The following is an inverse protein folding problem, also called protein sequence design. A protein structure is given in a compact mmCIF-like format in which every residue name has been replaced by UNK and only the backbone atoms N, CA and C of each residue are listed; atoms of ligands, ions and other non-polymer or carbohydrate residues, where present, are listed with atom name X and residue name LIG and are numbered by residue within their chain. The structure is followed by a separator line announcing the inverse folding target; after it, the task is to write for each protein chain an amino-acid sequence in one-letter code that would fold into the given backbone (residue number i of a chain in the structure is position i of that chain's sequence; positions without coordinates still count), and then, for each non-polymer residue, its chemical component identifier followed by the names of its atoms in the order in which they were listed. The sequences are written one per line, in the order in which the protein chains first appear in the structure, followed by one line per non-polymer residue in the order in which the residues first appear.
data_IF_108090611275
#
_entry.id   IF_108090611275
#
_cell.length_a   1.000
_cell.length_b   1.000
_cell.length_c   1.000
_cell.angle_alpha   90.00
_cell.angle_beta   90.00
_cell.angle_gamma   90.00
#
_symmetry.space_group_name_H-M   'P 1'
#
loop_
_entity.id
_entity.type
_entity.pdbx_description
1 polymer ?
#
# COMPACT_ATOMS: atom_id res chain seq x y z
N UNK A 1 9.09 -4.69 54.36
CA UNK A 1 10.40 -5.27 53.85
C UNK A 1 9.89 -3.67 52.62
N UNK A 2 9.96 -2.37 52.77
CA UNK A 2 9.71 -1.61 51.46
C UNK A 2 10.53 -1.21 50.47
N UNK A 3 10.70 -1.53 49.18
CA UNK A 3 11.34 -1.50 48.04
C UNK A 3 10.85 -0.35 47.73
N UNK A 4 11.64 0.78 47.69
CA UNK A 4 11.60 2.26 47.27
C UNK A 4 12.25 1.44 45.58
N UNK A 5 11.01 2.21 44.51
CA UNK A 5 11.10 1.86 43.11
C UNK A 5 11.42 3.63 43.10
N UNK A 6 13.42 3.77 42.58
CA UNK A 6 13.69 4.53 41.94
C UNK A 6 13.34 4.92 40.90
N UNK A 7 12.32 6.09 40.09
CA UNK A 7 12.41 6.52 39.24
C UNK A 7 13.34 7.41 37.90
N UNK A 8 14.28 5.88 37.65
CA UNK A 8 14.84 6.32 36.28
C UNK A 8 14.80 7.01 35.69
N UNK A 9 14.96 8.34 35.20
CA UNK A 9 14.64 9.37 33.66
C UNK A 9 15.73 8.50 32.75
N UNK A 10 14.58 8.27 31.50
CA UNK A 10 15.05 7.75 30.41
C UNK A 10 15.75 8.84 29.95
N UNK A 11 16.69 9.61 30.21
CA UNK A 11 17.40 10.20 29.34
C UNK A 11 17.58 9.73 27.73
N UNK A 12 16.85 10.42 26.30
CA UNK A 12 16.72 10.14 25.34
C UNK A 12 18.44 11.16 24.85
N UNK A 13 19.11 10.44 24.51
CA UNK A 13 20.35 11.44 23.86
C UNK A 13 19.41 12.03 22.43
N UNK A 14 19.04 12.97 22.53
CA UNK A 14 18.74 13.48 21.70
C UNK A 14 20.36 14.19 20.74
N UNK A 15 20.66 13.75 20.07
CA UNK A 15 21.54 13.99 18.94
C UNK A 15 21.34 15.13 18.19
N UNK A 16 21.47 16.22 19.33
CA UNK A 16 21.61 17.68 18.63
C UNK A 16 22.60 17.80 17.64
N UNK A 17 22.36 17.79 15.88
CA UNK A 17 23.51 18.33 14.75
C UNK A 17 23.20 19.49 15.17
N UNK A 18 23.52 20.84 15.48
CA UNK A 18 23.82 22.01 15.62
C UNK A 18 23.96 22.37 14.39
N UNK A 19 23.02 22.67 13.50
CA UNK A 19 23.22 23.44 12.78
C UNK A 19 23.99 24.46 12.77
N UNK A 20 25.22 24.92 12.50
CA UNK A 20 25.76 26.01 12.80
C UNK A 20 25.69 26.88 11.75
N UNK A 21 24.71 28.24 11.65
CA UNK A 21 25.15 29.23 10.35
C UNK A 21 26.66 28.97 10.56
N UNK A 22 27.33 29.00 9.49
CA UNK A 22 28.96 29.28 9.46
C UNK A 22 28.28 30.70 8.14
N UNK A 23 28.23 31.84 9.23
CA UNK A 23 28.40 33.14 8.11
C UNK A 23 30.16 32.80 7.87
N UNK A 24 29.85 33.06 6.14
CA UNK A 24 30.71 33.33 5.66
C UNK A 24 31.41 34.87 5.77
N UNK A 25 32.42 35.75 6.35
CA UNK A 25 32.91 36.87 6.34
C UNK A 25 33.25 37.10 4.98
N UNK A 26 32.79 38.35 4.56
CA UNK A 26 33.00 39.19 2.83
C UNK A 26 34.82 39.29 2.74
N UNK A 27 35.18 39.09 1.79
CA UNK A 27 36.14 38.97 1.07
C UNK A 27 35.60 39.21 -0.53
N UNK A 28 35.38 41.04 -0.88
CA UNK A 28 34.80 41.66 -1.82
C UNK A 28 35.31 41.27 -2.80
N UNK A 29 34.55 41.06 -4.47
CA UNK A 29 34.64 41.17 -5.70
C UNK A 29 34.40 39.67 -6.44
N UNK A 30 32.90 39.52 -6.45
CA UNK A 30 32.75 39.05 -7.85
C UNK A 30 30.92 38.55 -7.59
N UNK A 31 29.92 39.46 -7.63
CA UNK A 31 28.73 39.11 -7.20
C UNK A 31 27.86 37.89 -8.46
N UNK A 32 28.23 37.21 -8.62
CA UNK A 32 27.35 35.97 -9.04
C UNK A 32 26.24 35.40 -8.31
N UNK A 33 25.46 36.03 -8.25
CA UNK A 33 24.23 35.54 -7.33
C UNK A 33 23.92 34.28 -7.34
N UNK A 34 24.75 33.64 -6.45
CA UNK A 34 24.61 31.92 -6.33
C UNK A 34 23.49 32.06 -5.03
N UNK A 35 22.06 31.44 -5.78
CA UNK A 35 21.23 31.20 -4.99
C UNK A 35 21.48 30.38 -4.14
N UNK A 36 21.62 30.51 -3.00
CA UNK A 36 22.11 30.06 -1.80
C UNK A 36 21.29 28.81 -1.79
N UNK A 37 22.20 27.25 -0.98
CA UNK A 37 21.72 25.86 -1.39
C UNK A 37 20.51 26.06 0.76
N UNK A 38 19.37 25.82 -0.26
CA UNK A 38 18.85 25.89 1.46
C UNK A 38 18.31 24.11 1.90
N UNK A 39 18.45 24.01 3.20
CA UNK A 39 17.58 22.86 3.74
C UNK A 39 16.44 23.07 4.87
N UNK A 40 15.67 22.21 4.61
CA UNK A 40 14.60 22.55 5.57
C UNK A 40 14.10 20.83 6.19
N UNK A 41 13.67 20.76 7.67
CA UNK A 41 13.68 20.17 8.18
C UNK A 41 12.07 19.87 8.97
N UNK A 42 11.19 19.49 8.60
CA UNK A 42 9.88 19.36 8.54
C UNK A 42 8.81 17.91 8.73
N UNK A 43 8.72 18.29 9.89
CA UNK A 43 7.89 17.04 10.51
C UNK A 43 6.56 16.83 9.91
N UNK A 44 6.70 15.75 9.18
CA UNK A 44 5.73 14.93 8.44
C UNK A 44 6.26 15.21 7.13
N UNK A 45 7.25 16.00 6.78
CA UNK A 45 8.08 15.75 5.36
C UNK A 45 9.21 15.79 4.97
N UNK A 46 10.05 15.04 6.14
CA UNK A 46 11.46 15.10 6.12
C UNK A 46 12.60 15.73 6.00
N UNK A 47 13.37 15.95 6.09
CA UNK A 47 14.27 16.30 4.93
C UNK A 47 14.54 17.03 3.74
N UNK A 48 14.18 18.53 3.57
CA UNK A 48 14.32 18.67 1.97
C UNK A 48 15.69 19.28 1.87
N UNK A 49 16.62 19.36 1.08
CA UNK A 49 17.48 19.85 0.69
C UNK A 49 17.64 20.85 -0.83
N UNK A 50 17.09 21.80 -0.88
CA UNK A 50 17.09 22.16 -2.82
C UNK A 50 18.33 22.91 -2.85
N UNK A 51 18.23 22.99 -4.40
CA UNK A 51 19.92 23.64 -4.83
C UNK A 51 19.09 24.20 -5.88
N UNK A 52 19.28 25.36 -5.57
CA UNK A 52 18.31 26.36 -7.35
C UNK A 52 19.50 26.27 -8.03
N UNK A 53 20.53 26.72 -7.62
CA UNK A 53 21.85 26.67 -9.17
C UNK A 53 21.67 25.55 -9.83
N UNK A 54 21.52 24.49 -9.49
CA UNK A 54 21.23 23.06 -10.10
C UNK A 54 20.00 23.04 -11.09
N UNK A 55 18.85 23.50 -10.27
CA UNK A 55 17.23 23.05 -10.13
C UNK A 55 16.76 21.69 -10.12
N UNK A 56 17.81 21.25 -8.65
CA UNK A 56 17.89 19.75 -8.48
C UNK A 56 17.36 19.68 -6.48
N UNK A 57 16.44 18.92 -6.46
CA UNK A 57 16.35 19.10 -4.95
C UNK A 57 16.23 17.23 -4.31
N UNK A 58 16.37 17.34 -3.12
CA UNK A 58 16.76 15.94 -2.82
C UNK A 58 15.86 15.66 -1.27
N UNK A 59 15.23 15.04 -1.36
CA UNK A 59 14.32 14.44 0.24
C UNK A 59 14.83 13.61 0.79
N UNK A 60 14.49 13.45 2.26
CA UNK A 60 14.54 12.18 2.99
C UNK A 60 13.57 12.24 3.87
N UNK A 61 12.32 11.28 3.37
CA UNK A 61 11.14 10.85 5.02
C UNK A 61 11.34 9.55 5.37
N UNK A 62 11.24 9.58 6.79
CA UNK A 62 10.91 8.08 7.19
C UNK A 62 9.56 7.73 8.38
N UNK A 63 9.50 7.07 8.32
CA UNK A 63 8.28 6.20 8.86
C UNK A 63 8.65 5.38 9.63
N UNK A 64 8.21 5.59 11.30
CA UNK A 64 8.13 4.54 12.36
C UNK A 64 7.02 4.04 12.97
N UNK A 65 6.08 2.88 12.96
CA UNK A 65 5.10 2.54 13.42
C UNK A 65 4.99 1.28 14.30
N UNK A 66 6.18 1.59 15.74
CA UNK A 66 5.73 0.76 16.84
C UNK A 66 4.46 0.61 17.40
N UNK A 67 3.99 -0.52 18.25
CA UNK A 67 2.51 -1.24 18.73
C UNK A 67 2.83 -2.11 19.18
N UNK A 68 1.53 -2.30 20.44
CA UNK A 68 1.43 -3.63 20.57
C UNK A 68 -0.47 -3.94 20.17
N UNK A 69 -0.55 -5.24 20.08
CA UNK A 69 -1.82 -5.88 19.71
C UNK A 69 -2.05 -6.85 20.99
N UNK A 70 -3.28 -7.11 21.06
CA UNK A 70 -3.89 -8.38 21.55
C UNK A 70 -5.07 -8.69 20.73
N UNK A 71 -4.75 -10.63 20.07
CA UNK A 71 -5.77 -10.71 20.04
C UNK A 71 -6.05 -11.82 20.73
N UNK A 72 -7.36 -12.61 20.15
CA UNK A 72 -8.11 -13.39 21.20
C UNK A 72 -9.35 -14.45 19.88
N UNK A 73 -9.07 -15.92 19.87
CA UNK A 73 -10.10 -16.27 19.15
C UNK A 73 -11.49 -16.75 20.04
N UNK A 74 -12.38 -16.39 19.35
CA UNK A 74 -13.97 -16.66 20.77
C UNK A 74 -13.79 -18.13 21.24
N UNK A 75 -13.05 -18.76 20.66
CA UNK A 75 -12.66 -20.17 21.44
C UNK A 75 -12.01 -20.01 22.53
N UNK A 76 -10.91 -18.89 22.52
CA UNK A 76 -9.98 -19.29 23.59
C UNK A 76 -10.52 -18.90 25.16
N UNK A 77 -9.76 -18.81 26.12
CA UNK A 77 -9.71 -18.60 27.01
C UNK A 77 -8.87 -17.23 27.50
N UNK A 78 -7.97 -16.94 26.73
CA UNK A 78 -7.10 -15.93 27.06
C UNK A 78 -6.47 -15.26 25.52
N UNK A 79 -6.02 -13.94 25.70
CA UNK A 79 -5.64 -13.41 24.65
C UNK A 79 -4.01 -13.36 24.55
N UNK A 80 -3.68 -13.13 23.29
CA UNK A 80 -2.45 -13.12 23.32
C UNK A 80 -1.74 -11.74 23.24
N UNK A 81 -1.04 -11.39 23.59
CA UNK A 81 -0.21 -9.96 23.33
C UNK A 81 0.84 -10.04 22.89
N UNK A 82 0.88 -9.44 21.66
CA UNK A 82 2.57 -9.37 20.89
C UNK A 82 2.45 -7.51 20.74
N UNK A 83 4.21 -7.40 20.91
CA UNK A 83 4.62 -6.03 20.33
C UNK A 83 5.42 -6.20 18.93
N UNK A 84 5.08 -5.27 18.34
CA UNK A 84 5.54 -4.82 16.83
C UNK A 84 6.26 -3.57 16.74
N UNK A 85 6.98 -3.57 15.69
CA UNK A 85 7.15 -2.57 14.54
C UNK A 85 6.41 -3.07 13.46
N UNK A 86 5.73 -2.13 13.12
CA UNK A 86 4.68 -2.67 11.86
C UNK A 86 5.58 -2.04 9.98
N UNK A 87 6.09 -0.72 10.74
CA UNK A 87 6.77 -0.41 9.37
C UNK A 87 7.75 0.53 9.70
N UNK A 88 8.69 0.38 9.43
CA UNK A 88 10.17 1.06 9.29
C UNK A 88 10.69 1.24 7.93
N UNK A 89 10.02 2.44 7.50
CA UNK A 89 10.54 3.44 6.37
C UNK A 89 11.70 4.35 6.19
N UNK A 90 12.26 4.16 5.44
CA UNK A 90 13.22 5.44 5.07
C UNK A 90 13.09 5.45 3.31
N UNK A 91 12.83 6.94 3.09
CA UNK A 91 12.16 6.77 1.24
C UNK A 91 13.34 7.92 1.38
N UNK A 92 14.43 8.07 0.21
CA UNK A 92 15.19 8.81 -0.86
C UNK A 92 14.36 9.38 -2.32
N UNK A 93 14.32 10.87 -1.78
CA UNK A 93 13.81 11.29 -3.59
C UNK A 93 14.98 12.45 -3.80
N UNK A 94 14.93 12.26 -5.40
CA UNK A 94 15.66 13.02 -6.24
C UNK A 94 15.10 13.72 -6.88
N UNK A 95 15.32 15.30 -7.25
CA UNK A 95 14.27 15.42 -7.91
C UNK A 95 14.66 16.51 -9.04
N UNK A 96 15.05 16.67 -10.76
CA UNK A 96 15.96 17.33 -11.63
C UNK A 96 14.69 18.39 -12.04
N UNK A 97 14.33 19.18 -11.52
CA UNK A 97 13.57 20.16 -11.85
C UNK A 97 13.28 20.79 -13.05
N UNK A 98 14.92 20.74 -13.88
CA UNK A 98 14.41 21.28 -15.10
C UNK A 98 14.38 20.01 -15.73
N UNK A 99 14.97 19.00 -16.17
CA UNK A 99 14.11 17.62 -16.91
C UNK A 99 13.35 16.73 -16.23
N UNK A 100 12.66 17.60 -15.20
CA UNK A 100 11.39 16.83 -15.01
C UNK A 100 11.34 15.40 -14.68
N UNK A 101 12.40 15.02 -14.01
CA UNK A 101 12.84 13.74 -13.52
C UNK A 101 12.86 13.38 -11.98
N UNK A 102 12.27 12.21 -11.43
CA UNK A 102 12.34 12.65 -10.31
C UNK A 102 12.68 10.79 -9.89
N UNK A 103 13.76 10.79 -9.44
CA UNK A 103 14.10 9.28 -9.08
C UNK A 103 13.52 9.03 -7.29
N UNK A 104 13.18 7.85 -6.70
CA UNK A 104 12.48 7.03 -5.88
C UNK A 104 13.29 5.95 -4.92
N UNK A 105 13.90 5.94 -4.13
CA UNK A 105 14.23 4.33 -3.30
C UNK A 105 13.45 4.87 -1.48
N UNK A 106 13.08 3.36 -1.59
CA UNK A 106 12.26 3.27 -0.49
C UNK A 106 12.58 1.67 0.25
N UNK A 107 13.14 2.08 0.95
CA UNK A 107 13.14 0.54 2.02
C UNK A 107 12.99 0.46 3.61
N UNK A 108 12.40 -0.47 3.39
CA UNK A 108 11.49 -1.22 4.96
C UNK A 108 12.65 -2.12 5.93
N UNK A 109 12.46 -1.35 6.83
CA UNK A 109 13.46 -2.44 7.47
C UNK A 109 13.53 -3.32 8.35
N UNK A 110 11.72 -3.56 8.41
CA UNK A 110 11.29 -4.71 9.49
C UNK A 110 10.69 -5.88 8.64
N UNK A 111 10.93 -5.64 6.94
CA UNK A 111 11.19 -6.52 6.12
C UNK A 111 11.78 -7.46 5.94
N UNK A 112 11.80 -9.03 5.80
CA UNK A 112 13.15 -9.75 5.53
C UNK A 112 14.05 -9.16 4.17
N UNK A 113 13.18 -8.87 3.21
CA UNK A 113 13.74 -8.48 1.93
C UNK A 113 13.34 -6.36 1.95
N UNK A 114 14.09 -5.94 2.12
CA UNK A 114 13.97 -4.31 2.65
C UNK A 114 13.73 -3.27 1.92
N UNK A 115 14.25 -3.64 0.43
CA UNK A 115 13.52 -2.53 -0.97
C UNK A 115 12.09 -2.67 -0.84
N UNK A 116 11.50 -1.97 -1.17
CA UNK A 116 10.06 -1.45 -1.33
C UNK A 116 10.03 -0.67 -2.42
N UNK A 117 10.65 0.45 -2.81
CA UNK A 117 9.74 0.85 -4.00
C UNK A 117 11.66 1.55 -4.56
N UNK A 118 12.08 1.24 -6.25
CA UNK A 118 13.20 1.82 -6.89
C UNK A 118 12.28 2.08 -8.29
N UNK A 119 12.24 3.52 -8.40
CA UNK A 119 11.56 3.88 -9.51
C UNK A 119 11.87 5.30 -10.30
N UNK A 120 11.87 5.36 -11.15
CA UNK A 120 11.90 6.68 -12.07
C UNK A 120 10.95 7.16 -12.67
N UNK A 121 10.27 8.54 -12.14
CA UNK A 121 9.51 9.40 -12.53
C UNK A 121 9.99 10.24 -13.84
N UNK A 122 9.39 10.57 -15.02
CA UNK A 122 9.21 11.26 -15.89
C UNK A 122 7.91 11.97 -15.94
N UNK A 123 8.25 13.43 -15.77
CA UNK A 123 6.96 14.00 -15.67
C UNK A 123 6.92 15.36 -16.91
N UNK A 124 6.54 15.01 -18.19
CA UNK A 124 6.46 15.70 -19.08
C UNK A 124 5.51 17.25 -19.09
N UNK A 125 5.30 17.68 -18.27
CA UNK A 125 4.63 18.77 -17.80
C UNK A 125 3.85 18.48 -16.28
N UNK A 126 2.73 18.92 -16.17
CA UNK A 126 2.09 18.84 -15.05
C UNK A 126 0.44 17.63 -15.48
N UNK A 127 0.72 16.97 -16.51
CA UNK A 127 -0.38 16.25 -16.56
C UNK A 127 -0.10 14.63 -16.87
N UNK A 128 1.32 14.54 -17.47
CA UNK A 128 1.95 13.45 -17.42
C UNK A 128 2.81 12.82 -16.36
N UNK A 129 2.88 11.35 -16.17
CA UNK A 129 3.66 10.76 -15.68
C UNK A 129 3.75 9.61 -16.07
N UNK A 130 4.92 9.23 -16.32
CA UNK A 130 5.55 7.90 -16.46
C UNK A 130 6.99 7.71 -16.21
N UNK A 131 6.32 5.98 -15.41
CA UNK A 131 6.65 5.69 -13.76
C UNK A 131 7.72 4.43 -14.67
N UNK A 132 8.68 4.01 -14.25
CA UNK A 132 9.51 2.81 -14.54
C UNK A 132 10.53 2.47 -13.59
N UNK A 133 10.21 1.02 -12.99
CA UNK A 133 11.22 0.28 -11.83
C UNK A 133 10.25 -0.51 -11.26
N UNK A 134 10.38 -0.67 -9.45
CA UNK A 134 9.36 -1.16 -9.15
C UNK A 134 8.87 0.05 -7.90
N UNK A 135 7.42 -0.86 -7.98
CA UNK A 135 6.77 0.49 -7.89
C UNK A 135 5.12 0.25 -7.03
N UNK A 136 4.40 0.74 -6.63
CA UNK A 136 2.83 0.05 -6.46
C UNK A 136 1.89 -0.04 -7.40
N UNK A 137 1.43 -1.35 -8.10
CA UNK A 137 0.62 -1.04 -9.14
C UNK A 137 -0.49 -0.53 -9.30
N UNK A 138 -0.86 0.79 -10.24
CA UNK A 138 -1.83 1.82 -9.70
C UNK A 138 -2.97 0.49 -10.09
N UNK A 139 -2.91 -0.39 -11.11
CA UNK A 139 -4.12 -0.83 -11.49
C UNK A 139 -5.15 -1.98 -10.19
N UNK A 140 -4.07 -1.68 -8.33
CA UNK A 140 -4.43 -2.44 -7.73
C UNK A 140 -5.76 -1.45 -6.73
N UNK A 141 -6.93 -2.13 -6.43
CA UNK A 141 -7.60 -1.51 -5.63
C UNK A 141 -7.33 -0.05 -4.58
N UNK A 142 -8.39 0.95 -4.35
CA UNK A 142 -8.19 2.47 -4.11
C UNK A 142 -7.13 2.37 -2.58
N UNK A 143 -7.51 1.65 -1.67
CA UNK A 143 -6.45 1.87 -0.59
C UNK A 143 -5.20 1.15 -0.84
N UNK A 144 -4.96 0.15 -1.79
CA UNK A 144 -3.61 -0.06 -2.30
C UNK A 144 -2.65 1.23 -2.63
N UNK A 145 -3.14 2.57 -2.86
CA UNK A 145 -2.64 3.41 -3.47
C UNK A 145 -2.39 4.49 -2.77
N UNK A 146 -3.01 3.96 -1.43
CA UNK A 146 -2.31 5.26 -0.56
C UNK A 146 -0.91 4.52 0.31
N UNK A 147 -0.18 5.42 0.62
CA UNK A 147 1.02 5.29 1.58
C UNK A 147 0.33 5.35 2.69
N UNK A 148 1.31 3.84 2.91
CA UNK A 148 1.21 3.61 4.46
C UNK A 148 0.76 4.48 5.58
N UNK A 149 2.07 5.26 5.81
CA UNK A 149 1.85 6.39 6.38
C UNK A 149 0.68 6.71 6.93
N UNK A 150 -0.34 6.97 5.69
CA UNK A 150 -1.76 8.02 5.33
C UNK A 150 -2.98 6.79 5.96
N UNK A 151 -2.74 5.69 6.31
CA UNK A 151 -3.98 5.09 6.08
C UNK A 151 -4.58 5.84 7.51
N UNK A 152 -6.04 5.63 7.48
CA UNK A 152 -7.01 6.22 8.18
C UNK A 152 -6.90 5.06 9.84
N UNK A 153 -6.44 3.42 9.22
CA UNK A 153 -7.03 2.75 10.49
C UNK A 153 -5.03 1.85 10.62
N UNK A 154 -4.72 1.01 11.51
CA UNK A 154 -3.46 0.63 11.83
C UNK A 154 -3.08 -0.28 10.60
N UNK A 155 -3.76 -1.01 10.07
CA UNK A 155 -3.86 -2.16 8.83
C UNK A 155 -4.79 -1.90 7.47
N UNK A 156 -4.38 -2.21 6.73
CA UNK A 156 -5.06 -2.19 5.40
C UNK A 156 -6.26 -3.25 5.94
N UNK A 157 -7.50 -3.05 5.37
CA UNK A 157 -9.00 -3.63 5.19
C UNK A 157 -8.28 -5.08 4.89
N UNK A 158 -9.24 -5.72 5.30
CA UNK A 158 -9.34 -7.44 4.83
C UNK A 158 -9.50 -7.53 3.46
N UNK A 159 -10.10 -6.79 2.37
CA UNK A 159 -10.15 -7.10 1.05
C UNK A 159 -8.75 -6.80 0.81
N UNK A 160 -8.13 -5.93 1.14
CA UNK A 160 -6.89 -5.01 0.63
C UNK A 160 -5.54 -6.16 0.95
N UNK A 161 -5.66 -7.01 2.41
CA UNK A 161 -4.37 -8.02 2.37
C UNK A 161 -4.90 -9.43 2.05
N UNK A 162 -6.32 -9.42 1.49
CA UNK A 162 -6.63 -10.86 0.90
C UNK A 162 -6.61 -10.65 -0.29
N UNK A 163 -6.61 -9.91 -1.05
CA UNK A 163 -6.41 -9.70 -2.55
C UNK A 163 -5.26 -9.16 -2.83
N UNK A 164 -4.41 -9.05 -2.37
CA UNK A 164 -3.08 -8.19 -2.67
C UNK A 164 -1.79 -8.49 -1.65
N UNK A 165 -0.79 -8.77 -2.38
CA UNK A 165 0.28 -9.09 -1.37
C UNK A 165 0.94 -7.85 -0.87
N UNK A 166 1.43 -7.47 -1.54
CA UNK A 166 2.55 -6.24 -1.04
C UNK A 166 2.12 -5.02 -2.22
N UNK A 167 1.54 -5.30 -3.69
CA UNK A 167 0.91 -4.44 -5.06
C UNK A 167 2.41 -4.01 -4.99
N UNK A 168 3.55 -4.04 -5.09
CA UNK A 168 4.71 -3.98 -6.26
C UNK A 168 4.93 -4.83 -6.83
N UNK A 169 5.73 -4.26 -8.17
CA UNK A 169 5.52 -5.05 -9.41
C UNK A 169 7.11 -4.29 -9.94
N UNK A 170 7.99 -4.83 -10.33
CA UNK A 170 9.00 -3.39 -11.66
C UNK A 170 7.82 -3.63 -13.02
N UNK A 171 8.29 -2.94 -13.22
CA UNK A 171 7.66 -2.33 -14.69
C UNK A 171 7.36 -1.52 -15.14
N UNK A 172 6.60 -0.95 -16.33
CA UNK A 172 6.24 0.51 -16.87
C UNK A 172 4.85 1.13 -16.40
N UNK A 173 4.50 2.14 -16.10
CA UNK A 173 3.34 2.76 -16.04
C UNK A 173 3.45 4.24 -16.73
N UNK A 174 1.94 4.51 -17.33
CA UNK A 174 1.69 5.94 -18.09
C UNK A 174 0.39 6.53 -17.47
N UNK A 175 0.08 7.75 -16.68
CA UNK A 175 -0.89 7.91 -16.89
C UNK A 175 -1.11 9.46 -16.87
N UNK A 176 -2.20 10.13 -17.58
CA UNK A 176 -2.49 10.90 -17.98
C UNK A 176 -3.52 12.00 -17.45
N UNK A 177 -3.60 13.08 -16.79
CA UNK A 177 -4.50 13.67 -16.33
C UNK A 177 -5.71 14.64 -17.25
N UNK A 178 -6.70 14.18 -17.77
CA UNK A 178 -7.98 14.78 -18.40
C UNK A 178 -8.28 15.97 -17.75
N UNK A 179 -8.65 17.07 -18.49
CA UNK A 179 -9.54 18.02 -17.82
C UNK A 179 -9.09 18.77 -17.14
N UNK A 180 -9.88 19.67 -15.90
CA UNK A 180 -9.49 21.00 -15.33
C UNK A 180 -9.29 20.58 -13.89
N UNK A 181 -8.03 21.27 -13.49
CA UNK A 181 -8.56 20.40 -11.95
C UNK A 181 -9.21 20.88 -10.73
N UNK A 182 -10.29 21.95 -11.28
CA UNK A 182 -11.30 22.83 -10.49
C UNK A 182 -12.41 22.18 -11.13
N UNK A 183 -12.04 21.58 -12.46
CA UNK A 183 -13.62 21.04 -12.71
C UNK A 183 -13.32 19.60 -12.68
N UNK A 184 -14.14 19.09 -14.00
CA UNK A 184 -14.60 17.78 -14.30
C UNK A 184 -13.26 17.27 -14.41
N UNK A 185 -12.74 15.97 -14.29
CA UNK A 185 -10.83 15.41 -14.94
C UNK A 185 -11.32 14.15 -15.01
N UNK A 186 -10.80 13.20 -15.66
CA UNK A 186 -10.46 11.80 -15.63
C UNK A 186 -8.62 11.63 -15.37
N UNK A 187 -8.50 10.73 -15.12
CA UNK A 187 -6.86 10.20 -15.23
C UNK A 187 -7.12 8.56 -15.28
N UNK A 188 -6.94 8.12 -16.78
CA UNK A 188 -6.23 7.16 -17.28
C UNK A 188 -4.65 6.67 -16.84
N UNK A 189 -4.76 5.59 -16.27
CA UNK A 189 -3.64 5.04 -16.26
C UNK A 189 -3.46 3.62 -17.26
N UNK A 190 -2.41 3.20 -17.41
CA UNK A 190 -1.94 1.87 -17.87
C UNK A 190 -0.63 1.13 -17.49
N UNK A 191 -0.61 0.15 -17.45
CA UNK A 191 0.50 -0.67 -16.42
C UNK A 191 0.80 -1.50 -17.20
N UNK A 192 1.81 -1.92 -17.22
CA UNK A 192 2.73 -3.59 -17.81
C UNK A 192 3.41 -3.72 -16.90
N UNK A 193 3.68 -4.91 -16.16
CA UNK A 193 4.41 -5.42 -14.62
C UNK A 193 4.96 -6.86 -14.86
N UNK A 194 5.99 -6.91 -14.18
CA UNK A 194 6.56 -8.75 -14.40
C UNK A 194 5.27 -9.40 -14.05
N UNK A 195 4.38 -9.19 -13.07
CA UNK A 195 3.05 -10.24 -12.34
C UNK A 195 3.84 -10.55 -11.10
N UNK A 196 5.03 -10.73 -10.97
CA UNK A 196 5.48 -11.92 -10.18
C UNK A 196 5.85 -10.80 -8.38
N UNK A 197 5.43 -9.89 -8.56
CA UNK A 197 5.39 -9.46 -6.84
C UNK A 197 6.98 -8.26 -6.65
N UNK A 198 7.13 -8.42 -5.76
CA UNK A 198 8.38 -7.41 -4.60
C UNK A 198 9.61 -8.22 -5.05
N UNK A 199 10.38 -7.49 -5.33
CA UNK A 199 11.91 -7.85 -5.84
C UNK A 199 12.44 -9.11 -6.48
N UNK A 200 11.34 -9.48 -7.46
CA UNK A 200 11.17 -10.47 -8.78
C UNK A 200 12.42 -9.82 -10.03
N UNK A 201 13.83 -9.59 -9.83
CA UNK A 201 14.42 -9.30 -10.79
C UNK A 201 15.53 -9.48 -10.57
N UNK A 202 16.36 -9.73 -11.81
CA UNK A 202 17.79 -10.13 -11.49
C UNK A 202 18.10 -11.29 -11.28
N UNK A 203 19.59 -11.83 -11.07
CA UNK A 203 20.08 -13.11 -10.87
C UNK A 203 19.49 -13.64 -9.46
N UNK A 204 19.04 -13.31 -8.73
CA UNK A 204 18.43 -13.59 -7.02
C UNK A 204 16.95 -13.84 -7.39
N UNK A 205 15.84 -13.48 -8.68
CA UNK A 205 15.00 -13.76 -8.78
C UNK A 205 15.26 -15.34 -9.43
N UNK A 206 14.73 -16.50 -8.72
CA UNK A 206 14.37 -17.35 -9.10
C UNK A 206 13.47 -17.99 -10.43
N UNK A 207 13.78 -17.24 -11.45
CA UNK A 207 12.44 -17.34 -12.26
C UNK A 207 12.60 -18.58 -13.55
N UNK A 208 12.54 -19.54 -12.76
CA UNK A 208 11.82 -20.23 -13.21
C UNK A 208 10.00 -20.13 -14.69
N UNK A 209 9.92 -18.85 -14.29
CA UNK A 209 8.65 -18.92 -15.19
C UNK A 209 8.40 -19.27 -16.41
N UNK A 210 7.64 -19.88 -17.08
CA UNK A 210 7.09 -19.27 -18.26
C UNK A 210 6.16 -18.72 -18.61
N UNK A 211 5.61 -17.77 -17.40
CA UNK A 211 4.93 -16.79 -17.22
C UNK A 211 5.50 -15.36 -17.64
N UNK A 212 4.17 -14.79 -18.32
CA UNK A 212 3.96 -13.38 -19.38
C UNK A 212 3.87 -12.38 -18.16
N UNK A 213 3.93 -11.18 -18.58
CA UNK A 213 3.58 -9.56 -18.38
C UNK A 213 2.85 -9.37 -17.53
N UNK A 214 2.31 -8.93 -16.49
CA UNK A 214 0.80 -8.61 -16.18
C UNK A 214 0.74 -6.98 -16.82
N UNK A 215 -1.05 -7.02 -17.53
CA UNK A 215 -1.02 -5.71 -18.15
C UNK A 215 -2.11 -5.33 -17.22
N UNK A 216 -2.64 -3.91 -17.37
CA UNK A 216 -3.62 -3.87 -16.70
C UNK A 216 -3.64 -2.14 -16.95
N UNK A 217 -4.84 -1.49 -16.46
CA UNK A 217 -5.54 -0.45 -16.81
C UNK A 217 -6.07 0.24 -15.88
N UNK A 218 -6.38 1.34 -15.33
CA UNK A 218 -6.92 2.32 -14.28
C UNK A 218 -7.42 3.50 -14.77
N UNK A 219 -9.22 3.93 -14.51
CA UNK A 219 -9.74 5.21 -15.22
C UNK A 219 -9.84 5.33 -13.89
N UNK A 220 -9.67 6.76 -13.45
CA UNK A 220 -9.69 7.68 -12.08
C UNK A 220 -11.28 8.82 -12.54
N UNK A 221 -12.28 8.84 -11.73
CA UNK A 221 -13.30 10.02 -12.82
C UNK A 221 -12.92 10.65 -11.54
N UNK A 222 -12.68 12.20 -11.40
CA UNK A 222 -13.33 13.07 -10.47
C UNK A 222 -14.06 14.09 -10.75
N UNK A 223 -15.51 14.08 -10.53
CA UNK A 223 -16.55 14.96 -11.10
C UNK A 223 -16.47 16.30 -10.45
N UNK A 224 -15.72 16.13 -9.33
CA UNK A 224 -16.04 17.63 -8.96
C UNK A 224 -13.96 18.80 -8.86
N UNK A 225 -13.61 17.89 -9.65
CA UNK A 225 -11.90 18.63 -9.60
C UNK A 225 -11.81 17.75 -8.95
N UNK A 226 -10.07 17.82 -9.24
CA UNK A 226 -9.01 17.00 -8.39
C UNK A 226 -9.04 17.28 -7.07
N UNK A 227 -8.37 16.32 -5.77
CA UNK A 227 -8.36 16.95 -4.72
C UNK A 227 -7.17 15.69 -3.92
N UNK A 228 -6.83 15.74 -2.70
CA UNK A 228 -5.44 14.45 -1.96
C UNK A 228 -6.32 13.52 -2.60
N UNK A 229 -6.77 12.80 -3.12
CA UNK A 229 -6.81 10.96 -2.82
C UNK A 229 -5.28 10.00 -2.36
N UNK A 230 -4.33 10.60 -1.76
CA UNK A 230 -3.55 9.83 -1.68
C UNK A 230 -3.52 9.30 -0.01
N UNK A 231 -4.86 9.75 0.85
CA UNK A 231 -5.57 9.27 1.95
C UNK A 231 -7.11 8.98 2.12
N UNK A 232 -7.42 8.12 2.66
CA UNK A 232 -9.27 8.21 3.31
C UNK A 232 -9.24 9.22 4.07
N UNK A 233 -8.67 10.15 5.30
CA UNK A 233 -8.78 11.19 5.42
C UNK A 233 -8.83 12.49 4.95
N UNK A 234 -10.03 13.30 5.20
CA UNK A 234 -10.10 14.78 4.48
C UNK A 234 -9.59 15.89 5.62
N UNK A 235 -7.66 15.57 5.47
CA UNK A 235 -7.49 16.74 6.03
C UNK A 235 -7.55 18.05 5.73
N UNK A 236 -7.91 18.10 4.40
CA UNK A 236 -8.01 19.14 3.60
C UNK A 236 -8.97 20.18 4.24
N UNK A 237 -10.50 19.27 4.69
CA UNK A 237 -11.30 19.38 5.30
C UNK A 237 -12.73 20.15 4.38
N UNK A 238 -12.17 19.58 3.30
CA UNK A 238 -12.43 20.36 1.77
C UNK A 238 -14.34 20.85 1.97
N UNK A 239 -14.48 22.49 1.63
CA UNK A 239 -15.82 22.74 1.54
C UNK A 239 -16.99 22.35 0.96
N UNK A 240 -16.69 22.13 -0.41
CA UNK A 240 -17.16 21.57 -1.09
C UNK A 240 -17.10 20.06 -1.34
N UNK A 241 -18.05 19.19 -1.31
CA UNK A 241 -17.74 17.88 -1.60
C UNK A 241 -16.69 16.88 -2.81
N UNK A 242 -15.90 16.38 -2.53
CA UNK A 242 -14.73 15.53 -3.45
C UNK A 242 -14.82 14.45 -3.65
N UNK A 243 -14.96 13.96 -4.86
CA UNK A 243 -15.28 12.51 -4.91
C UNK A 243 -14.21 12.00 -6.04
N UNK A 244 -13.95 10.69 -5.97
CA UNK A 244 -13.04 9.80 -6.99
C UNK A 244 -13.61 8.43 -7.59
N UNK A 245 -14.32 8.42 -8.17
CA UNK A 245 -14.53 6.79 -8.87
C UNK A 245 -13.29 6.05 -9.46
N UNK A 246 -13.30 5.14 -9.59
CA UNK A 246 -11.96 4.06 -9.67
C UNK A 246 -12.25 2.78 -10.64
N UNK A 247 -11.63 2.55 -11.39
CA UNK A 247 -12.31 1.39 -11.58
C UNK A 247 -10.89 0.75 -12.70
N UNK A 248 -10.22 -0.24 -12.46
CA UNK A 248 -8.94 -1.21 -13.00
C UNK A 248 -9.38 -2.30 -12.65
N UNK A 249 -8.70 -3.33 -13.88
CA UNK A 249 -8.48 -4.25 -14.29
C UNK A 249 -6.82 -4.55 -14.57
N UNK A 250 -6.55 -5.79 -13.93
CA UNK A 250 -5.21 -6.17 -14.53
C UNK A 250 -5.40 -7.82 -15.46
N UNK A 251 -4.64 -8.43 -15.95
CA UNK A 251 -4.30 -9.65 -16.23
C UNK A 251 -2.93 -10.01 -16.55
N UNK A 252 -2.70 -11.11 -15.54
CA UNK A 252 -1.17 -11.47 -15.35
C UNK A 252 -1.22 -12.84 -16.43
N UNK A 253 -0.38 -13.00 -17.20
CA UNK A 253 -0.58 -14.42 -17.45
C UNK A 253 0.50 -15.37 -17.16
N UNK A 254 0.35 -16.25 -16.80
CA UNK A 254 0.86 -17.43 -16.03
C UNK A 254 1.20 -17.12 -14.47
N UNK A 255 0.53 -16.74 -13.61
CA UNK A 255 0.54 -16.86 -12.43
C UNK A 255 0.86 -18.04 -11.23
N UNK A 256 1.68 -18.17 -10.69
CA UNK A 256 2.28 -19.16 -9.41
C UNK A 256 2.51 -18.69 -8.37
N UNK A 257 1.68 -17.87 -7.88
CA UNK A 257 1.27 -17.09 -6.43
C UNK A 257 -0.10 -16.70 -5.87
N UNK A 258 -0.68 -16.93 -4.77
CA UNK A 258 -1.60 -16.75 -4.14
C UNK A 258 -2.74 -15.29 -4.96
N UNK A 259 -2.17 -14.12 -5.18
CA UNK A 259 -2.83 -13.71 -6.14
C UNK A 259 -2.19 -12.80 -6.71
N UNK A 260 -1.49 -13.65 -7.50
CA UNK A 260 -0.70 -13.20 -9.05
C UNK A 260 0.69 -12.12 -8.50
N UNK A 261 0.67 -12.11 -7.79
CA UNK A 261 2.12 -11.30 -7.03
C UNK A 261 3.34 -11.54 -6.19
N UNK A 262 3.51 -13.39 -6.49
CA UNK A 262 4.53 -14.11 -5.76
C UNK A 262 4.94 -15.17 -7.25
N UNK A 263 6.60 -14.94 -6.84
CA UNK A 263 6.53 -16.10 -8.34
C UNK A 263 7.15 -17.44 -7.52
N UNK A 264 7.18 -18.09 -8.16
CA UNK A 264 7.39 -19.82 -7.80
C UNK A 264 6.73 -20.47 -6.81
N UNK A 265 5.68 -19.92 -6.05
CA UNK A 265 5.06 -20.44 -4.91
C UNK A 265 4.24 -21.95 -5.04
N UNK A 266 3.98 -22.26 -6.37
CA UNK A 266 3.45 -23.62 -6.84
C UNK A 266 3.66 -23.37 -8.20
N UNK A 267 3.53 -25.05 -8.59
CA UNK A 267 3.61 -25.01 -10.34
C UNK A 267 2.34 -25.88 -10.18
N UNK A 268 2.03 -25.68 -11.89
CA UNK A 268 0.87 -26.71 -12.48
C UNK A 268 1.20 -26.85 -14.03
N UNK A 269 1.21 -28.38 -14.27
CA UNK A 269 1.68 -28.61 -15.44
C UNK A 269 0.67 -28.88 -16.58
N UNK A 270 1.40 -29.51 -17.86
CA UNK A 270 0.56 -29.84 -18.53
C UNK A 270 0.61 -31.17 -19.17
N UNK A 271 0.10 -32.10 -19.68
CA UNK A 271 0.04 -33.52 -20.54
C UNK A 271 1.54 -34.06 -20.56
N UNK A 272 2.43 -32.83 -21.08
CA UNK A 272 3.57 -33.68 -21.74
C UNK A 272 4.58 -32.92 -20.56
N UNK A 273 4.25 -32.69 -19.00
CA UNK A 273 4.91 -32.57 -17.97
C UNK A 273 5.75 -31.26 -17.80
N UNK A 274 5.18 -30.13 -19.17
CA UNK A 274 6.16 -29.03 -19.40
C UNK A 274 5.10 -27.83 -18.20
N UNK A 275 5.61 -26.79 -17.24
CA UNK A 275 4.92 -25.85 -16.69
C UNK A 275 3.43 -25.69 -17.27
N UNK A 276 2.63 -25.01 -16.79
CA UNK A 276 1.20 -24.85 -17.39
C UNK A 276 1.02 -24.04 -16.49
N UNK A 277 1.31 -22.62 -16.47
CA UNK A 277 0.53 -21.55 -15.10
C UNK A 277 -0.54 -21.02 -15.94
N UNK A 278 -1.43 -21.04 -14.68
CA UNK A 278 -3.02 -20.19 -14.83
C UNK A 278 -2.57 -18.75 -15.23
N UNK A 279 -3.46 -18.11 -16.20
CA UNK A 279 -3.98 -16.52 -16.12
C UNK A 279 -4.92 -16.13 -14.83
N UNK A 280 -4.23 -15.33 -14.29
CA UNK A 280 -5.36 -14.60 -13.28
C UNK A 280 -5.96 -13.09 -13.51
N UNK A 281 -6.75 -12.89 -14.02
CA UNK A 281 -7.97 -11.84 -14.01
C UNK A 281 -7.98 -11.25 -12.33
N UNK A 282 -7.46 -9.87 -12.07
CA UNK A 282 -8.23 -9.02 -11.03
C UNK A 282 -8.59 -7.34 -11.70
N UNK A 283 -9.69 -7.69 -11.36
CA UNK A 283 -10.80 -6.67 -11.41
C UNK A 283 -11.15 -5.55 -10.49
N UNK A 284 -11.23 -4.23 -9.80
CA UNK A 284 -12.06 -3.62 -8.95
C UNK A 284 -12.26 -2.54 -9.31
N UNK A 285 -13.32 -1.95 -8.60
CA UNK A 285 -13.69 -0.49 -8.36
C UNK A 285 -14.02 -0.04 -6.92
N UNK A 286 -14.08 1.29 -7.17
CA UNK A 286 -14.18 1.99 -5.88
C UNK A 286 -14.61 3.45 -5.83
N UNK A 287 -14.52 4.00 -4.50
CA UNK A 287 -15.60 5.36 -4.90
C UNK A 287 -14.45 6.00 -3.13
N UNK A 288 -14.03 7.16 -3.61
CA UNK A 288 -13.64 7.84 -2.26
C UNK A 288 -14.38 9.57 -2.79
N UNK A 289 -15.21 9.87 -1.23
CA UNK A 289 -16.13 10.99 -1.27
C UNK A 289 -15.34 11.31 0.16
N UNK A 290 -15.18 12.62 -0.14
CA UNK A 290 -14.79 13.91 0.74
C UNK A 290 -15.43 15.01 1.21
N UNK A 291 -15.59 14.90 2.37
CA UNK A 291 -16.35 17.09 2.42
C UNK A 291 -16.31 17.24 3.90
N UNK A 292 -15.95 17.80 4.58
CA UNK A 292 -15.66 19.00 5.46
C UNK A 292 -15.50 18.00 7.15
N UNK A 293 -13.98 17.14 6.42
CA UNK A 293 -13.82 16.11 7.35
C UNK A 293 -14.38 15.04 7.87
N UNK A 294 -14.92 14.64 7.00
CA UNK A 294 -16.09 13.24 6.86
C UNK A 294 -15.73 12.93 5.55
N UNK A 295 -14.84 11.61 5.50
CA UNK A 295 -14.85 10.65 4.20
C UNK A 295 -15.79 9.12 4.77
N UNK A 296 -15.65 8.85 2.80
CA UNK A 296 -15.93 7.56 2.53
C UNK A 296 -15.68 7.29 1.60
N UNK A 297 -15.27 5.78 1.55
CA UNK A 297 -14.52 4.57 0.80
C UNK A 297 -15.18 3.64 0.45
N UNK A 298 -15.13 3.11 -0.48
CA UNK A 298 -15.72 1.34 -0.71
C UNK A 298 -15.28 1.22 -1.70
N UNK A 299 -14.70 0.52 -1.67
CA UNK A 299 -13.88 -0.82 -2.64
C UNK A 299 -14.83 -2.55 -2.80
N UNK A 300 -14.71 -2.42 -4.75
CA UNK A 300 -15.19 -3.79 -4.19
C UNK A 300 -13.80 -4.71 -5.34
N UNK A 301 -13.34 -5.78 -5.22
CA UNK A 301 -12.61 -6.65 -5.61
C UNK A 301 -13.29 -8.13 -6.29
N UNK A 302 -13.17 -8.15 -7.70
CA UNK A 302 -13.10 -9.66 -8.08
C UNK A 302 -11.86 -10.28 -8.64
N UNK A 303 -11.82 -11.27 -8.63
CA UNK A 303 -10.46 -12.48 -8.88
C UNK A 303 -11.00 -13.64 -9.40
N UNK A 304 -10.36 -13.94 -11.07
CA UNK A 304 -10.72 -14.91 -11.38
C UNK A 304 -9.57 -15.95 -12.11
N UNK A 305 -9.67 -16.94 -12.36
CA UNK A 305 -8.58 -17.91 -13.11
C UNK A 305 -9.03 -18.21 -14.65
N UNK A 306 -8.01 -18.13 -15.39
CA UNK A 306 -7.92 -18.90 -16.68
C UNK A 306 -7.24 -20.09 -17.28
N UNK A 307 -7.08 -20.29 -18.38
CA UNK A 307 -6.40 -21.37 -18.82
C UNK A 307 -6.13 -22.47 -17.95
N UNK A 308 -7.31 -23.56 -17.59
CA UNK A 308 -7.22 -24.71 -16.56
C UNK A 308 -7.32 -25.93 -17.21
N UNK A 309 -7.32 -25.67 -18.59
CA UNK A 309 -7.66 -27.10 -19.20
C UNK A 309 -6.42 -28.00 -19.49
N UNK A 310 -6.99 -29.30 -18.97
CA UNK A 310 -5.75 -30.12 -19.15
C UNK A 310 -4.34 -29.90 -17.70
N UNK A 311 -4.67 -29.48 -17.11
CA UNK A 311 -3.56 -28.66 -15.81
C UNK A 311 -3.69 -30.25 -14.74
N UNK A 312 -2.48 -30.39 -14.84
CA UNK A 312 -1.92 -31.47 -13.61
C UNK A 312 -1.71 -30.94 -12.57
N UNK A 313 -1.59 -31.23 -11.20
CA UNK A 313 -0.99 -30.96 -9.85
C UNK A 313 0.05 -31.95 -9.99
N UNK A 314 0.94 -32.59 -10.90
CA UNK A 314 2.47 -33.17 -10.65
C UNK A 314 2.84 -33.91 -12.05
N UNK A 315 3.83 -33.08 -12.27
CA UNK A 315 4.60 -33.15 -13.60
C UNK A 315 4.67 -34.82 -13.99
N UNK A 316 5.00 -35.79 -13.32
CA UNK A 316 4.40 -37.35 -12.93
C UNK A 316 4.03 -38.09 -13.10
N UNK A 317 3.01 -37.64 -12.30
CA UNK A 317 1.63 -38.50 -11.77
C UNK A 317 0.24 -38.37 -12.30
N UNK A 318 0.02 -37.61 -13.13
CA UNK A 318 -1.09 -37.48 -14.47
C UNK A 318 -1.97 -37.06 -13.30
N UNK A 319 -2.00 -36.73 -12.47
CA UNK A 319 -3.58 -36.53 -11.72
C UNK A 319 -3.84 -34.73 -12.25
N UNK A 320 -5.08 -35.15 -12.50
CA UNK A 320 -5.67 -33.92 -13.70
C UNK A 320 -6.33 -32.67 -12.49
N UNK A 321 -5.83 -31.43 -12.35
CA UNK A 321 -6.42 -30.68 -11.52
C UNK A 321 -8.53 -30.25 -11.86
N UNK A 322 -9.06 -30.57 -10.56
CA UNK A 322 -10.04 -30.48 -10.55
C UNK A 322 -10.43 -28.89 -10.76
N UNK A 323 -11.79 -28.20 -11.32
CA UNK A 323 -11.52 -26.67 -11.85
C UNK A 323 -11.73 -26.24 -10.36
N UNK A 324 -12.39 -27.15 -9.13
CA UNK A 324 -12.61 -26.28 -7.92
C UNK A 324 -11.53 -25.95 -7.52
N UNK A 325 -10.21 -26.91 -7.56
CA UNK A 325 -8.88 -27.11 -6.39
C UNK A 325 -8.22 -25.61 -7.33
N UNK A 326 -8.09 -25.53 -8.08
CA UNK A 326 -7.56 -24.17 -8.33
C UNK A 326 -7.83 -23.06 -7.48
N UNK A 327 -8.63 -23.14 -6.15
CA UNK A 327 -9.06 -22.53 -5.24
C UNK A 327 -8.26 -22.63 -4.25
N UNK A 328 -7.38 -23.75 -4.25
CA UNK A 328 -6.36 -23.69 -2.79
C UNK A 328 -5.31 -23.19 -3.40
N UNK A 329 -4.69 -22.77 -4.63
CA UNK A 329 -3.47 -22.44 -5.71
C UNK A 329 -3.72 -20.66 -5.79
N UNK A 330 -5.01 -20.40 -5.70
CA UNK A 330 -5.46 -18.97 -6.07
C UNK A 330 -6.31 -18.23 -5.41
N UNK A 331 -5.79 -16.92 -4.92
CA UNK A 331 -7.63 -15.93 -4.14
C UNK A 331 -8.48 -16.03 -5.34
N UNK A 332 -9.69 -17.10 -5.74
CA UNK A 332 -10.50 -16.57 -6.50
C UNK A 332 -11.96 -16.11 -5.80
N UNK A 333 -12.78 -15.34 -6.40
CA UNK A 333 -13.79 -15.17 -5.93
C UNK A 333 -14.13 -13.73 -5.45
N UNK A 334 -15.05 -13.09 -5.18
CA UNK A 334 -15.60 -10.96 -4.46
C UNK A 334 -15.01 -10.91 -3.26
N UNK A 335 -14.62 -9.90 -3.16
CA UNK A 335 -15.19 -9.12 -1.51
C UNK A 335 -15.61 -7.32 -1.83
N UNK A 336 -15.88 -7.29 -0.72
CA UNK A 336 -16.04 -5.74 -0.54
C UNK A 336 -15.48 -5.35 0.57
N UNK A 337 -15.33 -3.84 0.58
CA UNK A 337 -15.07 -3.60 2.15
C UNK A 337 -15.53 -1.57 1.82
N UNK A 338 -16.02 -1.15 2.86
CA UNK A 338 -16.88 0.08 2.81
C UNK A 338 -15.96 0.18 4.53
N UNK A 339 -15.35 1.60 4.04
CA UNK A 339 -14.79 2.42 5.29
C UNK A 339 -15.45 4.13 5.66
N UNK A 340 -16.09 4.41 7.07
CA UNK A 340 -16.36 6.36 6.33
C UNK A 340 -15.68 6.60 8.12
N UNK A 341 -14.92 7.93 7.91
CA UNK A 341 -14.51 8.48 8.79
C UNK A 341 -14.97 9.67 9.05
N UNK A 342 -14.24 10.67 10.54
CA UNK A 342 -14.08 11.33 10.41
C UNK A 342 -13.45 12.54 11.29
N UNK A 343 -12.88 13.10 10.46
CA UNK A 343 -11.98 13.84 11.36
C UNK A 343 -12.14 15.22 11.98
N UNK A 344 -12.17 15.19 13.36
CA UNK A 344 -12.34 16.36 14.01
C UNK A 344 -11.53 17.60 14.15
N UNK A 345 -11.69 18.92 14.39
CA UNK A 345 -10.90 19.80 14.06
C UNK A 345 -9.75 20.34 15.17
N UNK A 346 -10.34 19.56 16.24
CA UNK A 346 -9.26 19.08 17.01
C UNK A 346 -8.05 17.93 16.89
N UNK A 347 -7.93 17.48 15.94
CA UNK A 347 -7.05 16.30 15.67
C UNK A 347 -7.43 14.30 15.63
N UNK A 348 -8.66 14.81 16.65
CA UNK A 348 -9.48 13.06 16.64
C UNK A 348 -9.76 12.94 15.87
N UNK A 349 -9.94 12.12 15.10
CA UNK A 349 -10.77 11.14 14.29
C UNK A 349 -11.00 10.02 14.41
N UNK A 350 -12.31 9.10 14.08
CA UNK A 350 -12.60 8.15 14.51
C UNK A 350 -13.07 7.50 13.11
N UNK A 351 -12.96 6.46 12.95
CA UNK A 351 -13.34 5.68 11.64
C UNK A 351 -13.85 4.29 11.89
N UNK A 352 -15.11 3.75 11.12
CA UNK A 352 -15.35 2.49 10.86
C UNK A 352 -15.24 1.92 9.75
N UNK A 353 -15.17 0.48 9.43
CA UNK A 353 -15.02 -0.25 8.13
C UNK A 353 -15.59 -1.67 8.51
N UNK A 354 -16.27 -1.75 6.93
CA UNK A 354 -16.85 -3.67 7.11
C UNK A 354 -16.90 -3.66 5.92
N UNK A 355 -16.25 -5.11 5.98
CA UNK A 355 -15.70 -5.76 4.67
C UNK A 355 -16.42 -7.38 4.53
N UNK A 356 -16.83 -7.69 3.58
CA UNK A 356 -17.11 -9.17 3.33
C UNK A 356 -16.43 -10.03 2.29
N UNK A 357 -15.91 -11.12 2.51
CA UNK A 357 -15.68 -12.07 1.17
C UNK A 357 -16.56 -13.09 0.80
N UNK A 358 -16.32 -13.62 -0.93
CA UNK A 358 -16.93 -14.86 -1.13
C UNK A 358 -16.37 -15.53 -2.25
N UNK A 359 -15.82 -16.63 -1.58
CA UNK A 359 -14.93 -17.30 -2.82
C UNK A 359 -15.85 -18.21 -4.07
N UNK A 360 -15.33 -18.17 -4.78
CA UNK A 360 -15.59 -18.77 -6.32
C UNK A 360 -16.39 -19.78 -5.95
N UNK A 361 -15.85 -20.74 -5.38
CA UNK A 361 -15.93 -22.08 -5.31
C UNK A 361 -16.60 -22.54 -3.88
N UNK A 362 -17.63 -22.96 -3.59
CA UNK A 362 -18.01 -23.58 -1.81
C UNK A 362 -16.59 -24.43 -1.65
N UNK A 363 -16.70 -23.75 -0.32
CA UNK A 363 -15.45 -24.51 0.70
C UNK A 363 -15.82 -25.63 1.25
N UNK A 364 -15.74 -26.81 -0.02
CA UNK A 364 -15.93 -28.41 1.01
C UNK A 364 -14.65 -28.76 1.62
N UNK A 365 -14.44 -28.77 2.67
CA UNK A 365 -13.77 -29.56 3.67
C UNK A 365 -12.42 -28.99 3.83
N UNK A 366 -11.76 -28.34 2.30
CA UNK A 366 -10.56 -28.30 2.43
C UNK A 366 -10.04 -26.98 1.58
N UNK A 367 -10.05 -25.83 1.95
CA UNK A 367 -8.87 -25.43 1.08
C UNK A 367 -9.08 -24.48 -0.07
N UNK A 368 -10.66 -23.62 0.17
CA UNK A 368 -10.15 -22.34 -0.70
C UNK A 368 -8.96 -21.48 0.29
N UNK A 369 -8.13 -20.50 -0.12
CA UNK A 369 -7.55 -20.06 0.07
C UNK A 369 -8.72 -18.74 0.81
N UNK A 370 -9.34 -17.89 -0.15
CA UNK A 370 -10.80 -17.28 -0.14
C UNK A 370 -11.52 -18.08 1.04
N UNK A 371 -11.87 -17.44 1.56
CA UNK A 371 -13.24 -18.05 2.46
C UNK A 371 -14.06 -17.35 2.74
N UNK A 372 -15.29 -17.48 3.34
CA UNK A 372 -16.21 -16.52 3.48
C UNK A 372 -16.05 -15.58 4.76
N UNK A 373 -16.17 -14.51 5.22
CA UNK A 373 -15.23 -13.67 6.11
C UNK A 373 -15.90 -12.77 5.86
N UNK A 374 -16.81 -12.14 7.37
CA UNK A 374 -17.21 -11.02 7.87
C UNK A 374 -16.40 -9.95 8.33
N UNK A 375 -15.75 -9.09 8.30
CA UNK A 375 -14.79 -8.18 8.66
C UNK A 375 -15.09 -6.93 9.03
N UNK A 376 -15.00 -6.64 10.45
CA UNK A 376 -15.27 -5.52 10.95
C UNK A 376 -14.09 -4.83 11.45
N UNK A 377 -14.24 -3.42 11.22
CA UNK A 377 -13.00 -2.43 12.28
C UNK A 377 -13.58 -1.05 12.84
N UNK A 378 -12.84 -1.09 13.85
CA UNK A 378 -13.37 0.53 14.45
C UNK A 378 -11.83 1.20 14.91
N UNK A 379 -11.55 2.49 15.18
CA UNK A 379 -10.42 2.88 14.82
C UNK A 379 -10.90 4.11 15.69
N UNK A 380 -9.86 4.61 16.49
CA UNK A 380 -9.67 6.01 17.10
C UNK A 380 -8.09 6.42 17.09
N UNK A 381 -8.28 7.79 16.28
CA UNK A 381 -6.93 8.08 15.83
C UNK A 381 -6.89 9.59 16.48
N UNK A 382 -5.65 9.59 17.24
CA UNK A 382 -5.32 11.17 17.82
C UNK A 382 -3.71 11.73 17.11
N UNK A 383 -4.36 12.58 15.79
CA UNK A 383 -3.24 13.15 15.11
C UNK A 383 -2.79 14.00 16.16
N UNK A 384 -1.73 14.41 16.58
CA UNK A 384 -1.02 15.50 17.36
C UNK A 384 -0.72 16.33 16.34
N UNK A 385 -0.09 16.07 15.27
CA UNK A 385 0.67 16.83 14.41
C UNK A 385 0.55 16.33 12.77
N UNK A 386 -0.80 15.77 12.31
CA UNK A 386 -1.61 15.64 11.00
C UNK A 386 -1.08 14.22 11.17
N UNK A 387 -0.42 13.73 9.62
CA UNK A 387 0.47 12.34 9.61
C UNK A 387 1.57 12.57 10.31
N UNK A 388 2.27 13.28 10.35
CA UNK A 388 3.24 13.36 11.05
C UNK A 388 3.09 12.59 12.75
N UNK A 389 2.88 12.80 13.18
CA UNK A 389 2.42 12.30 14.49
C UNK A 389 1.04 12.12 15.01
N UNK A 390 0.50 10.67 15.07
CA UNK A 390 -0.25 10.46 15.30
C UNK A 390 -0.30 9.28 16.28
N UNK A 391 -1.47 8.47 17.29
CA UNK A 391 -1.37 8.03 18.48
C UNK A 391 -3.01 6.83 17.23
N UNK A 392 -2.94 5.76 17.34
CA UNK A 392 -4.16 5.10 16.72
C UNK A 392 -4.11 3.80 18.08
N UNK A 393 -5.58 3.74 18.41
CA UNK A 393 -6.19 2.74 18.96
C UNK A 393 -7.28 1.79 18.16
N UNK A 394 -7.40 0.78 17.63
CA UNK A 394 -8.01 0.00 16.84
C UNK A 394 -8.15 -1.42 17.39
N UNK A 395 -9.61 -1.53 16.68
CA UNK A 395 -10.48 -2.48 17.28
C UNK A 395 -11.01 -3.85 15.92
N UNK A 396 -10.35 -4.69 15.51
CA UNK A 396 -10.93 -5.44 13.96
C UNK A 396 -12.01 -6.81 14.80
N UNK A 397 -12.44 -7.35 13.66
CA UNK A 397 -13.12 -8.71 14.42
C UNK A 397 -13.49 -9.75 13.04
N UNK A 398 -12.94 -10.25 13.09
CA UNK A 398 -13.18 -11.55 11.88
C UNK A 398 -14.54 -12.27 12.65
N UNK A 399 -15.23 -12.62 11.60
CA UNK A 399 -16.65 -13.26 11.83
C UNK A 399 -16.54 -14.78 10.59
N UNK A 400 -16.11 -15.88 10.82
CA UNK A 400 -16.16 -16.96 9.85
C UNK A 400 -17.59 -17.86 9.89
N UNK A 401 -18.35 -17.65 9.24
CA UNK A 401 -19.86 -18.30 9.24
C UNK A 401 -19.61 -19.83 8.66
N UNK A 402 -18.27 -20.22 7.97
CA UNK A 402 -18.41 -21.65 7.94
C UNK A 402 -17.56 -22.75 8.78
N UNK A 403 -16.45 -21.94 9.64
CA UNK A 403 -15.61 -22.04 10.30
C UNK A 403 -15.48 -21.25 12.20
N UNK A 404 -16.57 -21.15 12.66
CA UNK A 404 -16.95 -20.62 13.67
C UNK A 404 -15.62 -20.36 14.60
N UNK A 405 -14.71 -21.57 14.71
CA UNK A 405 -13.22 -21.77 15.53
C UNK A 405 -12.77 -20.62 15.35
N UNK A 406 -12.61 -19.87 13.95
CA UNK A 406 -11.62 -18.97 13.64
C UNK A 406 -12.26 -17.42 13.93
N UNK A 407 -13.01 -17.48 14.56
CA UNK A 407 -13.70 -16.35 14.95
C UNK A 407 -12.77 -15.56 15.45
N UNK A 408 -12.62 -14.48 15.43
CA UNK A 408 -11.76 -13.76 16.52
C UNK A 408 -11.43 -12.39 16.74
N UNK A 409 -11.04 -11.53 17.70
CA UNK A 409 -10.74 -10.09 17.56
C UNK A 409 -9.52 -10.04 17.91
N UNK A 410 -9.05 -8.73 17.45
CA UNK A 410 -7.76 -8.20 17.28
C UNK A 410 -7.77 -6.92 17.74
N UNK A 411 -7.22 -6.12 19.19
CA UNK A 411 -7.25 -5.25 19.77
C UNK A 411 -5.73 -4.65 19.53
N UNK A 412 -5.31 -2.98 18.38
CA UNK A 412 -4.33 -2.72 18.25
C UNK A 412 -3.73 -1.48 18.41
N UNK A 413 -3.07 -0.82 19.37
CA UNK A 413 -2.41 0.75 20.09
C UNK A 413 -1.04 0.54 19.18
N UNK A 414 -1.08 1.62 18.29
CA UNK A 414 -0.33 2.13 17.32
C UNK A 414 0.58 3.78 17.83
N UNK A 415 1.63 4.06 17.65
CA UNK A 415 2.51 5.31 17.32
C UNK A 415 2.54 5.52 15.92
N UNK A 416 2.96 6.22 15.67
CA UNK A 416 3.54 6.30 14.51
C UNK A 416 4.14 8.17 13.98
N UNK A 417 5.15 7.85 14.13
CA UNK A 417 6.60 9.04 13.42
C UNK A 417 6.31 8.98 12.28
N UNK A 418 6.13 10.24 11.43
CA UNK A 418 6.74 10.76 10.20
C UNK A 418 7.64 11.95 9.90
N UNK A 419 8.71 11.75 9.65
CA UNK A 419 9.44 12.86 9.53
C UNK A 419 10.11 13.14 8.02
#
# INVERSE_FOLDING_TARGET
MKLHLNLWTLTAALVCFGIGTVAAQDDDEFAESHSAVSASLRNGNGLEVLFPSEQFSFSMTGLAQPGLAVSKLDVDTTGQLGTFIRRSYLTFKAEDLERKIAYVVRANFVAASPLLDAYIDYLPGNRWQIRVGQFQNPTNNREMQFYEGHLAMPQRSFLSRTFVETGREWGLSASYLVGQEAGFSLRPTIAVTSGDGINSFGALSNDVELGGLKVGGRLDVMPFGAFDATSASDFERNASIKAILGIATNYNMGASGPVGESHGAWFLYGADGTPQLPNYLKNSVDVLVKWKGASVMAEYVNAAAYNLQGSLTSASLGTLLLPTEISTYLVLGNAYNVQAGYLLENGWQIDARFGQTFPEFATTNEASILQVVDALGTCVTWHVNGQGLKLQAGLDYLNYPDAPAQNGWTSTVQAQILF
#
